data_IF_125483584474
#
_entry.id   IF_125483584474
#
_cell.length_a   1.000
_cell.length_b   1.000
_cell.length_c   1.000
_cell.angle_alpha   90.00
_cell.angle_beta   90.00
_cell.angle_gamma   90.00
#
_symmetry.space_group_name_H-M   'P 1'
#
loop_
_entity.id
_entity.type
_entity.pdbx_description
1 polymer ?
#
# COMPACT_ATOMS: atom_id res chain seq x y z
N UNK A 1 -3.12 -1.63 -27.11
CA UNK A 1 -1.59 -1.94 -27.52
C UNK A 1 -0.79 -1.44 -28.85
N UNK A 2 -2.38 -0.58 -30.21
CA UNK A 2 -1.41 0.34 -30.72
C UNK A 2 -0.92 1.77 -29.86
N UNK A 3 -1.29 1.88 -28.94
CA UNK A 3 -0.13 3.52 -28.60
C UNK A 3 1.03 3.30 -27.83
N UNK A 4 1.44 1.99 -27.31
CA UNK A 4 3.23 1.57 -26.86
C UNK A 4 3.74 2.15 -28.08
N UNK A 5 3.34 1.06 -29.41
CA UNK A 5 4.19 1.50 -30.99
C UNK A 5 4.47 2.00 -31.01
N UNK A 6 3.67 3.31 -31.11
CA UNK A 6 3.39 5.07 -31.36
C UNK A 6 4.43 5.69 -30.50
N UNK A 7 4.44 5.50 -28.84
CA UNK A 7 5.39 5.82 -28.00
C UNK A 7 6.79 5.51 -28.22
N UNK A 8 7.12 4.45 -28.46
CA UNK A 8 8.05 3.70 -29.03
C UNK A 8 8.79 4.12 -30.26
N UNK A 9 8.42 4.55 -31.20
CA UNK A 9 8.70 5.20 -32.59
C UNK A 9 8.86 6.41 -32.10
N UNK A 10 8.07 7.32 -31.56
CA UNK A 10 8.71 8.58 -31.01
C UNK A 10 9.62 9.09 -30.41
N UNK A 11 9.79 7.52 -29.23
CA UNK A 11 11.11 7.83 -28.72
C UNK A 11 12.42 7.36 -29.41
N UNK A 12 12.68 6.43 -30.19
CA UNK A 12 13.54 6.46 -31.35
C UNK A 12 13.62 7.70 -32.08
N UNK A 13 12.77 8.45 -32.76
CA UNK A 13 13.14 9.78 -33.04
C UNK A 13 13.58 10.74 -32.63
N UNK A 14 13.27 10.61 -31.19
CA UNK A 14 13.85 11.97 -30.27
C UNK A 14 15.39 11.25 -29.96
N UNK A 15 15.88 10.01 -29.75
CA UNK A 15 17.06 9.73 -29.28
C UNK A 15 17.81 9.86 -30.54
N UNK A 16 17.46 9.51 -32.13
CA UNK A 16 18.14 9.70 -33.14
C UNK A 16 18.02 11.40 -33.45
N UNK A 17 16.99 12.37 -32.98
CA UNK A 17 17.47 13.58 -33.22
C UNK A 17 18.29 14.35 -32.24
N UNK A 18 18.61 13.67 -31.02
CA UNK A 18 19.61 14.17 -29.91
C UNK A 18 20.81 13.29 -30.45
N UNK A 19 21.11 12.49 -31.01
CA UNK A 19 22.05 11.88 -31.07
C UNK A 19 23.07 12.54 -32.66
N UNK A 20 22.15 12.81 -33.60
CA UNK A 20 22.77 13.90 -34.61
C UNK A 20 22.85 15.44 -34.40
N UNK A 21 22.12 15.97 -32.87
CA UNK A 21 22.43 17.17 -32.40
C UNK A 21 24.02 17.07 -31.68
N UNK A 22 24.09 15.76 -30.83
CA UNK A 22 25.56 15.39 -30.14
C UNK A 22 26.61 15.38 -31.41
N UNK A 23 26.50 14.63 -32.56
CA UNK A 23 27.55 14.54 -33.25
C UNK A 23 27.91 16.15 -33.76
N UNK A 24 26.73 16.77 -34.62
CA UNK A 24 26.57 18.21 -35.17
C UNK A 24 26.95 19.43 -33.96
N UNK A 25 26.84 19.06 -32.58
CA UNK A 25 27.62 19.88 -31.71
C UNK A 25 29.64 19.59 -31.12
N UNK A 26 29.57 18.37 -31.38
CA UNK A 26 30.97 17.94 -31.75
C UNK A 26 31.72 18.52 -32.74
N UNK A 27 31.35 18.55 -33.98
CA UNK A 27 32.03 19.03 -35.00
C UNK A 27 32.04 20.87 -35.28
N UNK A 28 31.54 20.99 -33.83
CA UNK A 28 31.39 22.87 -33.73
C UNK A 28 32.46 23.31 -32.63
N UNK A 29 33.76 22.28 -32.27
CA UNK A 29 34.69 22.85 -31.78
C UNK A 29 35.90 22.97 -32.52
N UNK A 30 35.75 22.82 -34.09
CA UNK A 30 37.11 22.60 -34.61
C UNK A 30 36.65 23.10 -36.04
N UNK A 31 35.94 24.50 -36.14
CA UNK A 31 35.82 25.28 -37.11
C UNK A 31 36.04 26.85 -36.87
N UNK A 32 36.88 27.21 -35.46
CA UNK A 32 37.25 28.61 -35.86
C UNK A 32 38.42 29.45 -35.81
N UNK A 33 39.16 27.95 -36.32
CA UNK A 33 40.85 28.83 -36.40
C UNK A 33 41.57 28.38 -38.00
N UNK A 34 41.31 29.31 -39.10
CA UNK A 34 41.99 29.62 -39.81
C UNK A 34 41.34 30.94 -40.93
N UNK A 35 41.21 31.83 -40.31
CA UNK A 35 42.07 32.74 -40.93
C UNK A 35 42.94 34.10 -40.14
N UNK A 36 44.23 33.62 -40.49
CA UNK A 36 45.02 34.48 -40.31
C UNK A 36 45.83 34.94 -40.99
N UNK A 37 45.61 36.29 -40.69
CA UNK A 37 46.01 37.59 -41.64
C UNK A 37 45.52 38.84 -40.84
N UNK A 38 45.93 39.27 -39.84
CA UNK A 38 46.24 40.28 -38.86
C UNK A 38 46.13 40.42 -37.62
N UNK A 39 47.34 40.57 -37.01
CA UNK A 39 47.23 41.47 -35.22
C UNK A 39 46.67 40.41 -34.51
N UNK A 40 47.83 39.66 -33.44
CA UNK A 40 47.25 39.53 -32.56
C UNK A 40 47.10 40.71 -31.45
N UNK A 41 45.81 40.87 -31.27
CA UNK A 41 45.17 41.38 -30.31
C UNK A 41 45.27 41.09 -28.99
N UNK A 42 45.92 41.05 -28.06
CA UNK A 42 45.40 40.45 -26.56
C UNK A 42 44.16 40.58 -26.46
N UNK A 43 43.49 38.97 -26.27
CA UNK A 43 41.98 38.59 -25.83
C UNK A 43 42.35 39.51 -24.20
N UNK A 44 41.41 40.61 -23.70
CA UNK A 44 41.37 40.72 -22.26
C UNK A 44 41.19 39.11 -21.24
N UNK A 45 42.79 38.62 -20.93
CA UNK A 45 42.14 37.75 -19.79
C UNK A 45 41.59 37.93 -19.56
N UNK A 46 40.10 36.80 -18.62
CA UNK A 46 39.31 36.78 -18.26
C UNK A 46 39.16 38.10 -16.86
N UNK A 47 38.43 38.87 -17.09
CA UNK A 47 38.40 39.81 -16.13
C UNK A 47 38.27 39.33 -14.50
N UNK A 48 39.78 39.87 -13.87
CA UNK A 48 39.32 38.99 -12.13
C UNK A 48 38.30 38.92 -11.77
N UNK A 49 37.32 39.41 -11.62
CA UNK A 49 35.74 40.03 -11.34
C UNK A 49 35.10 38.25 -11.61
N UNK A 50 34.97 37.89 -13.29
CA UNK A 50 34.71 36.83 -13.98
C UNK A 50 35.16 35.43 -13.08
N UNK A 51 36.48 35.90 -13.00
CA UNK A 51 37.47 34.40 -12.43
C UNK A 51 36.62 34.38 -11.38
N UNK A 52 36.50 35.17 -10.22
CA UNK A 52 35.94 35.20 -9.30
C UNK A 52 34.95 34.64 -8.86
N UNK A 53 33.83 35.07 -9.65
CA UNK A 53 32.58 34.85 -9.94
C UNK A 53 32.09 33.44 -10.11
N UNK A 54 32.52 32.78 -11.46
CA UNK A 54 32.94 31.44 -11.45
C UNK A 54 33.43 30.28 -10.10
N UNK A 55 34.68 31.00 -9.43
CA UNK A 55 34.86 30.34 -8.41
C UNK A 55 33.96 30.00 -7.51
N UNK A 56 33.46 30.95 -7.12
CA UNK A 56 31.92 31.12 -6.32
C UNK A 56 30.72 30.26 -6.60
N UNK A 57 30.59 30.02 -7.95
CA UNK A 57 29.18 29.59 -8.74
C UNK A 57 29.64 27.95 -8.40
N UNK A 58 30.86 27.73 -8.74
CA UNK A 58 31.66 25.94 -8.72
C UNK A 58 31.60 25.56 -7.23
N UNK A 59 31.91 26.48 -5.95
CA UNK A 59 31.69 26.35 -4.72
C UNK A 59 30.31 25.87 -4.28
N UNK A 60 29.05 27.25 -4.74
CA UNK A 60 27.98 26.78 -4.17
C UNK A 60 27.37 25.65 -5.33
N UNK A 61 27.59 25.26 -6.37
CA UNK A 61 27.09 23.87 -7.03
C UNK A 61 28.34 22.60 -6.32
N UNK A 62 28.93 22.71 -5.74
CA UNK A 62 29.87 21.84 -5.23
C UNK A 62 28.76 21.61 -3.62
N UNK A 63 28.23 22.28 -3.47
CA UNK A 63 28.32 22.43 -1.55
C UNK A 63 26.46 21.73 -2.12
N UNK A 64 25.66 22.63 -2.85
CA UNK A 64 24.29 22.25 -3.77
C UNK A 64 24.69 20.26 -3.78
N UNK A 65 25.67 20.23 -4.90
CA UNK A 65 25.71 18.58 -4.84
C UNK A 65 25.88 17.78 -3.65
N UNK A 66 26.52 18.30 -2.73
CA UNK A 66 26.84 17.69 -1.42
C UNK A 66 25.65 17.33 -0.27
N UNK A 67 25.03 18.31 -0.38
CA UNK A 67 23.79 18.31 -0.10
C UNK A 67 22.31 17.65 -0.65
N UNK A 68 22.42 17.07 -1.82
CA UNK A 68 21.34 16.39 -2.68
C UNK A 68 21.58 15.11 -2.52
N UNK A 69 22.98 14.89 -2.29
CA UNK A 69 23.69 13.40 -2.33
C UNK A 69 23.46 13.34 -0.69
N UNK A 70 23.47 13.46 0.45
CA UNK A 70 22.77 13.50 1.22
C UNK A 70 21.16 13.60 1.66
N UNK A 71 20.58 14.51 1.25
CA UNK A 71 18.94 14.03 0.95
C UNK A 71 18.91 13.23 0.08
N UNK A 72 19.52 12.68 -0.79
CA UNK A 72 19.05 11.32 -1.71
C UNK A 72 19.12 10.15 -1.04
N UNK A 73 20.58 10.09 -0.35
CA UNK A 73 20.77 8.88 0.85
C UNK A 73 20.06 8.55 1.69
N UNK A 74 19.51 10.18 2.31
CA UNK A 74 17.88 9.60 3.12
C UNK A 74 16.96 9.30 2.81
N UNK A 75 16.58 9.84 1.77
CA UNK A 75 15.18 9.29 0.95
C UNK A 75 15.55 7.76 0.85
N UNK A 76 17.12 7.40 0.36
CA UNK A 76 17.18 6.29 0.05
C UNK A 76 17.14 4.98 1.24
N UNK A 77 17.70 5.22 2.59
CA UNK A 77 17.36 4.75 3.72
C UNK A 77 16.03 4.72 4.30
N UNK A 78 15.14 5.86 3.91
CA UNK A 78 13.65 6.13 4.51
C UNK A 78 12.41 5.02 3.38
N UNK A 79 13.10 5.13 2.17
CA UNK A 79 12.34 3.86 1.18
C UNK A 79 12.61 2.61 1.33
N UNK A 80 13.75 2.11 1.82
CA UNK A 80 14.19 0.76 2.21
C UNK A 80 13.09 0.63 3.56
N UNK A 81 13.20 1.36 4.90
CA UNK A 81 12.72 1.54 6.21
C UNK A 81 11.24 1.39 5.51
N UNK A 82 10.96 1.88 4.63
CA UNK A 82 9.44 1.75 4.79
C UNK A 82 8.96 0.76 3.64
N UNK A 83 9.55 -0.21 2.89
CA UNK A 83 9.70 -1.59 2.53
C UNK A 83 9.44 -2.31 3.13
N UNK A 84 10.66 -2.50 3.73
CA UNK A 84 11.06 -3.40 5.16
C UNK A 84 9.72 -3.82 6.25
N UNK A 85 9.19 -2.45 6.44
CA UNK A 85 8.01 -2.27 7.22
C UNK A 85 6.45 -2.57 6.80
N UNK A 86 6.20 -2.26 5.62
CA UNK A 86 5.14 -2.55 4.81
C UNK A 86 4.98 -4.47 4.21
N UNK A 87 6.49 -4.84 3.71
CA UNK A 87 6.63 -6.62 3.59
C UNK A 87 6.54 -7.08 4.97
N UNK A 88 6.67 -6.74 6.32
CA UNK A 88 6.67 -7.23 7.41
C UNK A 88 4.63 -6.99 7.75
N UNK A 89 4.07 -5.90 7.91
CA UNK A 89 2.84 -5.79 7.87
C UNK A 89 1.99 -6.53 6.73
N UNK A 90 2.45 -6.66 5.63
CA UNK A 90 1.54 -7.72 4.82
C UNK A 90 1.99 -8.93 5.11
N UNK A 91 3.17 -9.20 5.78
CA UNK A 91 2.59 -10.39 6.25
C UNK A 91 2.00 -10.87 7.37
N UNK A 92 1.88 -9.86 8.45
CA UNK A 92 1.28 -10.06 9.58
C UNK A 92 -0.12 -9.85 9.08
N UNK A 93 -0.66 -9.45 8.07
CA UNK A 93 -2.27 -8.73 7.68
C UNK A 93 -2.32 -9.98 7.10
N UNK A 94 -1.83 -10.98 6.04
CA UNK A 94 -1.88 -12.30 5.25
C UNK A 94 -1.73 -13.59 6.45
N UNK A 95 -0.90 -13.27 7.69
CA UNK A 95 -1.45 -14.73 8.95
C UNK A 95 -2.47 -13.94 9.40
N UNK A 96 -3.02 -12.68 9.60
CA UNK A 96 -4.11 -12.84 10.83
C UNK A 96 -5.14 -13.19 9.79
N UNK A 97 -5.38 -13.05 8.49
CA UNK A 97 -6.68 -13.18 8.10
C UNK A 97 -6.61 -14.92 7.49
N UNK A 98 -5.70 -15.90 7.75
CA UNK A 98 -5.44 -16.93 7.67
C UNK A 98 -6.09 -17.14 9.07
N UNK A 99 -5.76 -17.19 9.79
CA UNK A 99 -6.17 -17.08 11.44
C UNK A 99 -7.81 -17.05 11.64
N UNK A 100 -7.91 -15.73 10.80
CA UNK A 100 -9.77 -15.79 10.90
C UNK A 100 -10.14 -16.66 9.89
N UNK A 101 -9.98 -17.02 8.94
CA UNK A 101 -10.74 -17.75 8.35
C UNK A 101 -11.09 -19.45 9.24
N UNK A 102 -9.62 -19.84 9.51
CA UNK A 102 -9.58 -20.94 10.01
C UNK A 102 -10.59 -20.66 11.33
N UNK A 103 -10.43 -19.81 12.29
CA UNK A 103 -11.62 -19.92 13.66
C UNK A 103 -12.73 -19.73 12.86
N UNK A 104 -13.01 -19.17 11.59
CA UNK A 104 -14.45 -19.12 11.17
C UNK A 104 -14.83 -20.73 10.78
N UNK A 105 -14.33 -21.34 9.75
CA UNK A 105 -14.65 -22.86 10.26
C UNK A 105 -14.63 -23.50 11.42
N UNK A 106 -13.57 -23.70 12.57
CA UNK A 106 -14.20 -23.43 13.39
C UNK A 106 -15.35 -23.25 14.13
N UNK A 107 -15.83 -21.83 14.29
CA UNK A 107 -16.74 -21.74 14.97
C UNK A 107 -18.28 -22.11 13.77
N UNK A 108 -18.11 -22.43 12.87
CA UNK A 108 -19.08 -22.98 12.16
C UNK A 108 -19.12 -25.02 12.35
N UNK A 109 -18.46 -25.48 12.86
CA UNK A 109 -17.88 -26.43 13.02
C UNK A 109 -18.85 -27.17 14.47
N UNK A 110 -18.44 -26.00 15.28
CA UNK A 110 -19.06 -25.84 17.04
C UNK A 110 -20.30 -25.52 17.14
N UNK A 111 -20.71 -24.18 15.73
CA UNK A 111 -22.69 -24.23 15.62
C UNK A 111 -23.22 -25.53 15.42
N UNK A 112 -22.20 -26.16 14.20
CA UNK A 112 -23.11 -27.33 13.76
C UNK A 112 -23.24 -28.65 14.73
N UNK A 113 -21.64 -28.38 15.54
CA UNK A 113 -21.92 -29.65 16.66
C UNK A 113 -23.22 -29.03 17.98
N UNK A 114 -23.68 -27.81 18.26
CA UNK A 114 -24.56 -27.75 19.43
C UNK A 114 -26.05 -27.52 18.69
N UNK A 115 -26.44 -27.63 17.51
CA UNK A 115 -27.23 -27.75 16.57
C UNK A 115 -27.87 -29.24 16.78
N UNK A 116 -27.01 -30.16 16.33
CA UNK A 116 -26.72 -31.54 17.05
C UNK A 116 -26.99 -31.77 18.25
N UNK A 117 -26.01 -31.33 19.06
CA UNK A 117 -26.37 -31.96 20.29
C UNK A 117 -28.04 -31.22 20.94
N UNK A 118 -28.21 -30.12 20.59
CA UNK A 118 -30.00 -29.61 20.50
C UNK A 118 -30.75 -30.29 20.10
N UNK A 119 -30.36 -31.25 18.53
CA UNK A 119 -31.48 -32.01 17.88
C UNK A 119 -31.55 -33.37 19.19
N UNK A 120 -30.44 -33.60 19.21
CA UNK A 120 -30.31 -34.59 20.49
C UNK A 120 -30.69 -34.52 21.34
N UNK A 121 -30.71 -33.78 22.12
CA UNK A 121 -31.88 -33.56 23.42
C UNK A 121 -33.01 -32.94 23.32
N UNK A 122 -33.54 -32.85 22.33
CA UNK A 122 -35.10 -32.81 22.16
C UNK A 122 -35.56 -33.90 21.86
N UNK A 123 -34.65 -34.80 20.45
CA UNK A 123 -35.48 -36.00 20.90
C UNK A 123 -35.25 -36.84 22.26
N UNK A 124 -34.34 -36.69 23.11
CA UNK A 124 -34.10 -37.31 24.04
C UNK A 124 -35.50 -36.95 25.59
N UNK A 125 -35.89 -35.70 25.08
CA UNK A 125 -37.05 -35.19 25.98
C UNK A 125 -38.44 -36.03 25.23
N UNK A 126 -38.09 -35.72 23.88
CA UNK A 126 -39.74 -36.40 23.19
C UNK A 126 -39.59 -37.99 23.70
N UNK A 127 -38.36 -38.74 23.95
CA UNK A 127 -38.62 -40.19 24.22
C UNK A 127 -38.74 -40.14 25.78
N UNK A 128 -38.24 -39.37 26.68
CA UNK A 128 -38.71 -38.92 27.63
C UNK A 128 -39.95 -38.87 28.34
N UNK A 129 -41.15 -37.93 27.28
CA UNK A 129 -42.55 -37.50 27.38
C UNK A 129 -43.03 -38.34 27.21
N UNK A 130 -43.14 -39.34 25.97
CA UNK A 130 -43.50 -41.07 25.73
C UNK A 130 -43.40 -41.58 26.26
N UNK A 131 -42.27 -41.79 27.48
CA UNK A 131 -42.30 -42.92 28.91
C UNK A 131 -42.93 -42.33 29.48
N UNK A 132 -42.86 -40.87 30.13
CA UNK A 132 -43.39 -40.29 31.22
C UNK A 132 -44.04 -38.55 30.95
N UNK A 133 -45.01 -38.14 30.70
CA UNK A 133 -45.40 -36.68 30.81
C UNK A 133 -45.52 -35.95 32.47
N UNK A 134 -44.22 -35.51 32.30
CA UNK A 134 -44.39 -34.43 33.79
C UNK A 134 -44.48 -32.89 32.97
N UNK A 135 -45.28 -32.29 33.13
CA UNK A 135 -45.99 -31.05 32.45
C UNK A 135 -44.73 -29.78 33.30
N UNK A 136 -44.54 -30.23 34.29
CA UNK A 136 -43.10 -29.31 34.95
C UNK A 136 -42.30 -29.37 34.30
N UNK A 137 -41.63 -30.34 33.53
CA UNK A 137 -40.29 -30.62 33.26
C UNK A 137 -40.50 -30.59 31.93
N UNK A 138 -41.73 -30.42 30.75
CA UNK A 138 -42.27 -29.79 29.83
C UNK A 138 -41.96 -28.32 29.64
N UNK A 139 -42.40 -27.38 30.62
CA UNK A 139 -42.56 -25.97 31.09
C UNK A 139 -41.22 -25.52 31.19
N UNK A 140 -39.93 -26.06 31.88
CA UNK A 140 -39.01 -25.91 32.21
C UNK A 140 -38.04 -26.20 30.88
N UNK A 141 -38.03 -27.03 29.72
CA UNK A 141 -38.00 -27.04 28.42
C UNK A 141 -38.10 -25.98 27.95
N UNK A 142 -39.51 -25.49 27.46
CA UNK A 142 -39.45 -24.13 27.19
C UNK A 142 -38.98 -23.32 27.59
N UNK A 143 -39.33 -22.92 29.13
CA UNK A 143 -38.13 -21.54 29.51
C UNK A 143 -36.97 -21.91 29.00
N UNK A 144 -36.31 -22.65 28.90
CA UNK A 144 -34.67 -22.90 28.72
C UNK A 144 -34.79 -22.18 27.50
N UNK A 145 -35.66 -22.96 26.09
CA UNK A 145 -35.32 -22.91 24.94
C UNK A 145 -35.48 -21.09 25.03
N UNK A 146 -36.60 -20.81 25.28
CA UNK A 146 -36.77 -19.71 25.00
C UNK A 146 -35.53 -18.26 25.81
N UNK A 147 -34.73 -19.04 27.01
CA UNK A 147 -33.37 -17.89 27.42
C UNK A 147 -32.35 -18.25 26.62
N UNK A 148 -32.37 -19.57 25.65
CA UNK A 148 -31.07 -19.75 24.55
C UNK A 148 -31.58 -19.06 23.24
N UNK A 149 -32.41 -18.59 23.30
CA UNK A 149 -33.49 -18.11 21.85
C UNK A 149 -33.04 -16.75 22.16
N UNK A 150 -33.22 -15.92 23.38
CA UNK A 150 -33.31 -14.63 24.14
C UNK A 150 -31.59 -14.26 23.81
N UNK A 151 -30.22 -15.20 24.64
CA UNK A 151 -29.30 -15.38 24.50
C UNK A 151 -28.47 -14.92 22.89
N UNK A 152 -28.60 -16.24 22.00
CA UNK A 152 -28.32 -16.01 21.05
C UNK A 152 -28.88 -14.56 20.40
N UNK A 153 -30.07 -13.64 20.47
CA UNK A 153 -30.44 -12.66 19.46
C UNK A 153 -29.84 -11.50 20.16
N UNK A 154 -29.62 -11.64 21.51
CA UNK A 154 -28.62 -10.40 22.19
C UNK A 154 -27.06 -10.48 21.70
N UNK A 155 -26.51 -11.96 21.24
CA UNK A 155 -25.22 -12.04 20.73
C UNK A 155 -25.14 -11.43 19.23
N UNK A 156 -26.37 -12.00 18.31
CA UNK A 156 -26.48 -11.21 17.10
C UNK A 156 -26.47 -9.42 17.65
N UNK A 157 -27.44 -9.32 18.30
CA UNK A 157 -27.32 -7.53 18.05
C UNK A 157 -26.21 -7.52 18.07
N UNK A 158 -24.86 -8.04 19.58
CA UNK A 158 -23.82 -7.23 19.80
C UNK A 158 -22.83 -7.18 18.43
N UNK A 159 -23.18 -8.31 17.16
CA UNK A 159 -22.31 -8.46 16.74
C UNK A 159 -22.55 -7.13 15.91
N UNK A 160 -23.83 -7.55 14.80
CA UNK A 160 -24.52 -6.06 14.40
C UNK A 160 -23.99 -4.76 14.67
N UNK A 161 -24.09 -4.47 15.96
CA UNK A 161 -23.58 -2.88 16.63
C UNK A 161 -21.94 -2.79 16.50
N UNK A 162 -21.42 -4.29 16.44
CA UNK A 162 -19.76 -4.00 16.18
C UNK A 162 -19.40 -3.88 14.78
N UNK A 163 -20.23 -4.52 13.82
CA UNK A 163 -20.00 -3.80 12.56
C UNK A 163 -20.76 -2.72 11.88
N UNK A 164 -21.50 -2.46 12.83
CA UNK A 164 -21.95 -0.61 12.47
C UNK A 164 -21.18 0.14 13.16
N UNK A 165 -20.15 -0.39 14.25
CA UNK A 165 -19.31 0.71 15.15
C UNK A 165 -17.93 0.95 14.16
N UNK A 166 -17.76 -0.17 13.48
CA UNK A 166 -16.30 -0.43 12.08
C UNK A 166 -16.93 0.28 11.12
N UNK A 167 -17.97 0.12 10.91
CA UNK A 167 -18.76 1.08 9.26
C UNK A 167 -18.69 2.28 9.26
N UNK A 168 -19.02 3.03 10.73
CA UNK A 168 -19.46 4.29 10.44
C UNK A 168 -17.84 5.72 10.57
N UNK A 169 -16.73 4.93 10.54
CA UNK A 169 -15.47 5.45 10.39
C UNK A 169 -15.87 5.54 9.17
N UNK A 170 -15.80 4.53 8.30
CA UNK A 170 -15.30 4.44 6.72
C UNK A 170 -15.91 5.14 6.16
N UNK A 171 -17.43 5.45 6.57
CA UNK A 171 -18.89 6.52 5.74
C UNK A 171 -18.37 7.72 6.38
N UNK A 172 -18.06 8.22 7.52
CA UNK A 172 -17.39 9.31 8.05
C UNK A 172 -16.33 9.94 7.12
N UNK A 173 -15.29 8.92 6.72
CA UNK A 173 -13.99 9.48 5.89
C UNK A 173 -14.48 9.48 4.39
N UNK A 174 -15.59 8.74 4.18
CA UNK A 174 -15.97 9.44 2.62
C UNK A 174 -16.59 10.70 2.14
N UNK A 175 -16.95 11.10 3.77
CA UNK A 175 -17.48 12.64 3.26
C UNK A 175 -16.25 13.89 3.81
N UNK A 176 -15.45 13.74 3.62
CA UNK A 176 -14.00 14.66 3.92
C UNK A 176 -13.93 15.11 2.78
#
# INVERSE_FOLDING_TARGET
MSDLAAVERQLSDALDRIARRIEKGAGGKAARTSVFGLGARPEPGPDPEQAATIANLREALEKERAANAQLSERVHQVKQRQETTITQLERRLARLTEQLDLQSLEMLRLKKANAKLMESNTALREAQVEGFPDATLMNKSISAELEALQAERRAEMAEMEEILAELKPLLAAEAR
#
